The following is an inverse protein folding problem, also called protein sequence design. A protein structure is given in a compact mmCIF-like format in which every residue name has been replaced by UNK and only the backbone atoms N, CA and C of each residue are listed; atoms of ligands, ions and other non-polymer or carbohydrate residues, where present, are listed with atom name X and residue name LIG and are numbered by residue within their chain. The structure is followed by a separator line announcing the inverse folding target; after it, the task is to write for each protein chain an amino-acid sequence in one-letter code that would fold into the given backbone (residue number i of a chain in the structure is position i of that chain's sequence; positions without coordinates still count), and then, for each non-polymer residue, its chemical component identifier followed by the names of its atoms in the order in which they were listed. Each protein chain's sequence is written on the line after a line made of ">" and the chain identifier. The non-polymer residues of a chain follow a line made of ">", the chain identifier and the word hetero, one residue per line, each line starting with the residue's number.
data_IF_212807429285
#
_entry.id   IF_212807429285
#
_cell.length_a   1.000
_cell.length_b   1.000
_cell.length_c   1.000
_cell.angle_alpha   90.00
_cell.angle_beta   90.00
_cell.angle_gamma   90.00
#
_symmetry.space_group_name_H-M   'P 1'
#
loop_
_entity.id
_entity.type
_entity.pdbx_description
1 polymer ?
#
# COMPACT_ATOMS: atom_id res chain seq x y z
N UNK A 1 1.94 -6.75 -23.12
CA UNK A 1 0.66 -6.28 -23.17
C UNK A 1 1.48 -5.88 -20.98
N UNK A 2 1.06 -4.68 -20.84
CA UNK A 2 1.14 -4.60 -19.16
C UNK A 2 0.06 -5.34 -18.64
N UNK A 3 0.45 -5.59 -17.63
CA UNK A 3 -0.18 -6.24 -16.77
C UNK A 3 -1.50 -5.56 -15.96
N UNK A 4 -0.43 -4.23 -15.23
CA UNK A 4 -1.35 -2.92 -14.44
C UNK A 4 -1.34 -2.03 -14.91
N UNK A 5 -1.70 -1.23 -15.82
CA UNK A 5 -1.03 -0.17 -16.15
C UNK A 5 -2.07 1.16 -15.58
N UNK A 6 -2.75 0.99 -14.39
CA UNK A 6 -2.66 1.93 -13.52
C UNK A 6 -2.46 1.46 -11.92
N UNK A 7 -1.61 0.36 -11.77
CA UNK A 7 -1.37 -0.33 -10.72
C UNK A 7 -0.19 0.94 -10.02
N UNK A 8 0.08 1.31 -8.89
CA UNK A 8 0.74 2.25 -8.08
C UNK A 8 1.37 1.18 -6.82
N UNK A 9 2.99 1.30 -6.81
CA UNK A 9 3.73 0.57 -5.92
C UNK A 9 3.74 1.51 -4.59
N UNK A 10 3.68 1.13 -2.98
CA UNK A 10 3.46 1.97 -1.92
C UNK A 10 4.90 0.86 -1.26
N UNK A 11 5.82 1.80 -0.65
CA UNK A 11 6.30 0.55 0.05
C UNK A 11 6.26 1.40 1.94
N UNK A 12 6.12 0.11 2.65
CA UNK A 12 6.41 0.75 4.13
C UNK A 12 7.76 0.00 4.30
N UNK A 13 8.36 1.20 5.09
CA UNK A 13 9.70 0.96 5.88
C UNK A 13 9.63 0.22 6.72
N UNK A 14 11.05 -0.55 6.94
CA UNK A 14 11.04 -1.24 8.43
C UNK A 14 9.64 -2.14 8.53
N UNK A 15 9.26 -2.63 7.87
CA UNK A 15 8.39 -4.39 7.70
C UNK A 15 8.98 -5.40 6.40
N UNK A 16 9.20 -6.68 7.06
CA UNK A 16 9.55 -7.69 6.08
C UNK A 16 8.68 -8.03 5.45
N UNK A 17 8.45 -9.53 5.13
CA UNK A 17 7.18 -10.18 4.80
C UNK A 17 5.75 -10.25 4.87
N UNK A 18 5.77 -10.09 6.18
CA UNK A 18 4.11 -9.63 6.76
C UNK A 18 3.86 -8.20 6.96
N UNK A 19 3.77 -7.52 6.18
CA UNK A 19 3.41 -5.69 6.52
C UNK A 19 2.38 -5.81 7.09
N UNK A 20 1.26 -6.42 6.80
CA UNK A 20 -0.09 -6.12 7.91
C UNK A 20 -0.13 -6.70 9.10
N UNK A 21 0.92 -7.63 9.57
CA UNK A 21 1.17 -8.22 11.03
C UNK A 21 2.56 -7.26 11.61
N UNK A 22 3.83 -7.00 10.56
CA UNK A 22 4.46 -6.19 11.66
C UNK A 22 4.34 -4.28 11.55
N UNK A 23 3.24 -3.89 10.49
CA UNK A 23 3.16 -2.08 10.94
C UNK A 23 1.51 -1.90 10.33
N UNK A 24 0.81 -2.80 10.94
CA UNK A 24 -0.27 -3.01 10.32
C UNK A 24 -1.10 -1.21 10.63
N UNK A 25 -0.81 -0.05 11.24
CA UNK A 25 -1.28 1.14 11.29
C UNK A 25 -1.18 1.93 10.11
N UNK A 26 0.55 1.53 9.36
CA UNK A 26 1.15 2.05 8.03
C UNK A 26 -0.01 1.49 7.28
N UNK A 27 0.13 0.22 6.94
CA UNK A 27 -1.09 -0.62 6.11
C UNK A 27 -2.46 0.19 6.22
N UNK A 28 -2.89 0.36 6.91
CA UNK A 28 -4.42 0.99 7.07
C UNK A 28 -4.09 2.51 6.86
N UNK A 29 -3.08 3.33 7.01
CA UNK A 29 -2.75 4.28 6.46
C UNK A 29 -3.03 4.76 4.92
N UNK A 30 -1.81 3.32 3.89
CA UNK A 30 -2.22 3.41 2.25
C UNK A 30 -3.14 3.32 1.99
N UNK A 31 -3.76 1.92 2.45
CA UNK A 31 -5.28 1.83 1.98
C UNK A 31 -6.01 2.65 2.00
N UNK A 32 -6.34 3.52 3.36
CA UNK A 32 -7.50 4.60 3.77
C UNK A 32 -6.71 5.68 2.89
N UNK A 33 -5.54 6.31 2.39
CA UNK A 33 -5.19 7.39 1.21
C UNK A 33 -5.53 6.56 0.24
N UNK A 34 -5.74 5.62 -0.46
CA UNK A 34 -5.86 4.92 -1.62
C UNK A 34 -7.11 5.24 -1.88
N UNK A 35 -7.84 4.73 -0.72
CA UNK A 35 -9.89 4.72 -1.16
C UNK A 35 -10.21 6.14 -1.22
N UNK A 36 -9.69 7.27 -0.16
CA UNK A 36 -9.79 8.50 -0.34
C UNK A 36 -8.91 9.28 -1.34
N UNK A 37 -8.27 8.95 -2.13
CA UNK A 37 -7.69 9.76 -3.57
C UNK A 37 -8.37 10.30 -4.36
N UNK A 38 -9.05 11.18 -4.70
CA UNK A 38 -10.10 11.78 -5.03
C UNK A 38 -9.47 11.69 -6.94
N UNK A 39 -8.65 11.02 -7.71
CA UNK A 39 -7.88 11.14 -8.56
C UNK A 39 -8.79 9.99 -9.59
#
# INVERSE_FOLDING_TARGET
>A
LAQFPLARAHVIAGAGHWVHAEKPEAVLRAIRRYLHDKR
#
